data_IF_389460931583
#
_entry.id   IF_389460931583
#
_cell.length_a   1.000
_cell.length_b   1.000
_cell.length_c   1.000
_cell.angle_alpha   90.00
_cell.angle_beta   90.00
_cell.angle_gamma   90.00
#
_symmetry.space_group_name_H-M   'P 1'
#
loop_
_entity.id
_entity.type
_entity.pdbx_description
1 polymer ?
#
# COMPACT_ATOMS: atom_id res chain seq x y z
N UNK A 1 -21.05 10.18 3.75
CA UNK A 1 -21.08 11.25 1.77
C UNK A 1 -19.49 11.09 2.49
N UNK A 2 -19.31 10.49 1.11
CA UNK A 2 -17.43 10.34 0.80
C UNK A 2 -17.21 11.58 0.47
N UNK A 3 -15.74 11.98 1.07
CA UNK A 3 -14.93 12.69 1.22
C UNK A 3 -14.55 13.19 -0.03
N UNK A 4 -14.50 14.11 -1.05
CA UNK A 4 -14.39 14.37 -2.47
C UNK A 4 -13.11 13.75 -2.69
N UNK A 5 -11.99 14.00 -2.26
CA UNK A 5 -10.72 12.98 -1.99
C UNK A 5 -10.52 11.62 -2.46
N UNK A 6 -12.20 11.07 -2.05
CA UNK A 6 -12.08 9.48 -1.65
C UNK A 6 -12.43 9.33 -3.10
N UNK A 7 -13.53 10.19 -4.08
CA UNK A 7 -14.29 9.70 -5.27
C UNK A 7 -12.64 10.24 -6.16
N UNK A 8 -12.00 10.64 -6.06
CA UNK A 8 -10.56 10.78 -7.00
C UNK A 8 -10.24 9.52 -6.77
N UNK A 9 -9.63 9.06 -5.28
CA UNK A 9 -9.40 7.27 -5.54
C UNK A 9 -10.39 6.74 -6.28
N UNK A 10 -11.57 6.48 -6.03
CA UNK A 10 -12.21 5.78 -6.79
C UNK A 10 -12.17 5.64 -8.30
N UNK A 11 -11.98 6.46 -8.71
CA UNK A 11 -11.61 6.82 -10.31
C UNK A 11 -10.21 6.11 -10.68
N UNK A 12 -9.32 6.33 -10.09
CA UNK A 12 -8.07 5.69 -10.40
C UNK A 12 -8.00 3.78 -9.96
N UNK A 13 -8.95 3.49 -9.32
CA UNK A 13 -9.47 1.95 -9.44
C UNK A 13 -9.99 1.31 -10.29
N UNK A 14 -8.41 0.06 -10.58
CA UNK A 14 -9.10 -1.23 -11.33
C UNK A 14 -9.79 -1.42 -11.40
N UNK A 15 -10.62 -2.04 -12.30
CA UNK A 15 -12.38 -2.87 -12.31
C UNK A 15 -11.45 -4.31 -11.37
N UNK A 16 -11.51 -4.72 -10.17
CA UNK A 16 -11.59 -6.36 -9.65
C UNK A 16 -11.43 -7.35 -10.53
N UNK A 17 -12.39 -7.26 -11.30
CA UNK A 17 -12.68 -8.53 -12.47
C UNK A 17 -11.64 -8.42 -13.10
N UNK A 18 -11.01 -7.36 -13.21
CA UNK A 18 -9.84 -7.49 -14.95
C UNK A 18 -8.80 -7.60 -14.08
N UNK A 19 -8.55 -6.98 -12.77
CA UNK A 19 -7.29 -7.41 -12.04
C UNK A 19 -7.06 -9.33 -11.78
N UNK A 20 -8.24 -9.74 -11.82
CA UNK A 20 -8.25 -11.25 -11.40
C UNK A 20 -8.34 -12.03 -12.43
N UNK A 21 -8.96 -11.85 -13.48
CA UNK A 21 -9.16 -12.63 -14.66
C UNK A 21 -8.12 -12.73 -15.12
N UNK A 22 -6.90 -12.14 -15.03
CA UNK A 22 -5.58 -12.22 -15.85
C UNK A 22 -4.92 -13.00 -14.92
N UNK A 23 -5.23 -13.86 -13.66
CA UNK A 23 -4.32 -14.74 -13.02
C UNK A 23 -4.99 -16.28 -13.10
N UNK A 24 -4.50 -17.03 -12.43
CA UNK A 24 -4.51 -18.43 -12.42
C UNK A 24 -5.53 -18.80 -11.31
N UNK A 25 -6.52 -17.61 -10.64
CA UNK A 25 -6.79 -18.46 -9.31
C UNK A 25 -8.37 -17.18 -9.52
N UNK A 26 -9.18 -18.13 -8.76
CA UNK A 26 -10.86 -17.90 -8.59
C UNK A 26 -10.92 -16.10 -9.01
N UNK A 27 -11.66 -15.96 -10.18
CA UNK A 27 -11.67 -14.14 -9.80
C UNK A 27 -13.39 -14.18 -8.67
N UNK A 28 -14.32 -15.39 -8.36
CA UNK A 28 -15.27 -14.70 -7.63
C UNK A 28 -15.01 -15.09 -6.43
N UNK A 29 -14.07 -15.63 -5.83
CA UNK A 29 -13.44 -16.22 -4.41
C UNK A 29 -12.72 -14.38 -4.33
N UNK A 30 -11.82 -14.62 -5.21
CA UNK A 30 -11.40 -13.45 -4.78
C UNK A 30 -11.92 -11.92 -4.55
N UNK A 31 -12.99 -11.89 -5.41
CA UNK A 31 -13.70 -10.52 -5.36
C UNK A 31 -14.39 -10.83 -3.92
N UNK A 32 -15.41 -11.70 -3.76
CA UNK A 32 -15.80 -11.79 -2.29
C UNK A 32 -15.16 -11.73 -1.11
N UNK A 33 -13.94 -12.25 -0.97
CA UNK A 33 -13.14 -12.32 -0.15
C UNK A 33 -12.52 -10.62 -0.05
N UNK A 34 -12.22 -9.85 -1.18
CA UNK A 34 -12.17 -8.82 -1.03
C UNK A 34 -13.09 -7.85 0.08
N UNK A 35 -14.29 -8.02 -0.95
CA UNK A 35 -15.36 -7.28 0.17
C UNK A 35 -15.55 -7.68 1.25
N UNK A 36 -15.64 -8.97 1.91
CA UNK A 36 -15.87 -9.10 3.34
C UNK A 36 -14.80 -9.07 4.40
N UNK A 37 -13.30 -8.83 3.77
CA UNK A 37 -12.33 -8.40 4.10
C UNK A 37 -12.21 -7.13 4.57
N UNK A 38 -12.82 -5.80 3.52
CA UNK A 38 -13.13 -4.71 3.82
C UNK A 38 -14.03 -4.41 5.04
N UNK A 39 -15.73 -5.22 5.29
CA UNK A 39 -16.55 -5.77 6.51
C UNK A 39 -16.01 -5.84 7.70
N UNK A 40 -14.70 -6.78 7.59
CA UNK A 40 -14.24 -7.14 8.55
C UNK A 40 -12.84 -6.67 9.03
N UNK A 41 -13.02 -5.40 8.19
CA UNK A 41 -11.48 -4.00 8.90
C UNK A 41 -12.86 -3.31 9.33
N UNK A 42 -14.21 -2.29 9.29
CA UNK A 42 -14.95 -2.30 9.61
C UNK A 42 -15.74 -2.98 10.55
N UNK A 43 -15.69 -3.70 11.44
CA UNK A 43 -15.93 -4.88 12.14
C UNK A 43 -17.37 -4.79 12.07
N UNK A 44 -18.22 -5.13 10.39
CA UNK A 44 -19.23 -5.21 10.57
C UNK A 44 -19.63 -6.96 9.91
N UNK A 45 -18.15 -7.76 10.19
CA UNK A 45 -18.14 -9.03 10.13
C UNK A 45 -16.77 -9.58 11.06
N UNK A 46 -16.99 -10.56 12.12
CA UNK A 46 -16.04 -11.42 12.55
C UNK A 46 -15.26 -11.95 12.22
N UNK A 47 -14.03 -11.87 12.60
CA UNK A 47 -12.51 -12.90 11.94
C UNK A 47 -13.07 -14.28 12.16
N UNK A 48 -13.67 -14.60 13.24
CA UNK A 48 -14.23 -16.14 13.27
C UNK A 48 -15.57 -16.39 12.25
N UNK A 49 -16.54 -15.69 11.46
CA UNK A 49 -17.35 -15.86 10.18
C UNK A 49 -16.37 -15.40 9.05
N UNK A 50 -15.61 -14.66 9.05
CA UNK A 50 -14.74 -14.26 8.08
C UNK A 50 -13.71 -16.14 7.43
N UNK A 51 -13.20 -16.39 8.58
CA UNK A 51 -12.47 -17.51 8.66
C UNK A 51 -13.38 -18.85 8.22
N UNK A 52 -14.66 -19.02 8.80
CA UNK A 52 -15.68 -20.31 9.00
C UNK A 52 -16.10 -20.17 7.48
N UNK A 53 -16.33 -18.91 6.95
CA UNK A 53 -16.78 -18.38 5.58
C UNK A 53 -15.95 -18.60 4.24
N UNK A 54 -14.77 -19.00 4.56
CA UNK A 54 -13.84 -18.73 2.98
C UNK A 54 -12.40 -19.80 3.40
N UNK A 55 -12.65 -20.75 4.60
CA UNK A 55 -11.02 -21.48 4.72
C UNK A 55 -11.69 -22.86 4.08
N UNK A 56 -12.66 -23.31 3.70
CA UNK A 56 -12.62 -24.40 2.63
C UNK A 56 -12.44 -24.39 1.08
N UNK A 57 -12.99 -23.16 0.97
CA UNK A 57 -12.51 -22.81 -0.27
C UNK A 57 -10.81 -22.21 -0.62
N UNK A 58 -10.44 -21.35 0.17
CA UNK A 58 -9.05 -21.15 0.38
C UNK A 58 -8.27 -22.46 0.24
N UNK A 59 -8.58 -23.31 1.37
CA UNK A 59 -7.69 -24.86 1.13
C UNK A 59 -7.93 -25.85 -0.23
N UNK A 60 -9.12 -25.69 -0.43
CA UNK A 60 -9.24 -25.71 -1.86
C UNK A 60 -8.40 -25.50 -2.70
N UNK A 61 -8.73 -24.57 -3.23
CA UNK A 61 -7.95 -23.38 -4.44
C UNK A 61 -6.33 -23.47 -4.33
N UNK A 62 -6.15 -23.00 -2.88
CA UNK A 62 -3.91 -23.22 -2.66
C UNK A 62 -3.30 -23.62 -1.29
N UNK A 63 -4.22 -25.22 -0.96
CA UNK A 63 -3.75 -25.87 -0.26
C UNK A 63 -3.35 -25.41 1.32
N UNK A 64 -3.82 -24.45 1.61
CA UNK A 64 -3.02 -23.76 2.80
C UNK A 64 -4.56 -23.50 3.85
N UNK A 65 -4.00 -23.01 5.32
CA UNK A 65 -4.96 -23.04 6.19
C UNK A 65 -4.99 -20.95 5.91
N UNK A 66 -6.23 -20.48 6.29
CA UNK A 66 -6.69 -19.14 6.05
C UNK A 66 -6.19 -19.15 7.48
N UNK A 67 -5.39 -17.84 7.76
CA UNK A 67 -5.11 -17.27 9.39
C UNK A 67 -5.70 -15.51 8.49
N UNK A 68 -6.38 -14.93 9.82
CA UNK A 68 -6.93 -13.76 9.39
C UNK A 68 -5.32 -12.70 9.88
N UNK A 69 -5.19 -11.59 9.07
CA UNK A 69 -4.17 -10.40 9.88
C UNK A 69 -3.25 -11.24 10.66
N UNK A 70 -2.59 -12.40 9.79
CA UNK A 70 -1.37 -12.76 10.43
C UNK A 70 -0.05 -12.18 11.02
N UNK A 71 -0.28 -12.07 12.07
CA UNK A 71 1.31 -10.95 12.66
C UNK A 71 2.95 -11.84 12.72
N UNK A 72 4.01 -10.98 12.34
CA UNK A 72 4.95 -11.50 12.96
C UNK A 72 5.12 -11.58 14.22
N UNK A 73 6.02 -12.57 14.41
CA UNK A 73 6.48 -12.74 16.03
C UNK A 73 8.16 -12.20 16.07
N UNK A 74 7.82 -10.93 16.72
CA UNK A 74 9.04 -10.49 17.78
C UNK A 74 9.95 -9.17 17.17
N UNK A 75 9.81 -8.00 18.24
CA UNK A 75 11.01 -7.58 18.22
C UNK A 75 11.30 -6.24 17.59
N UNK A 76 10.47 -5.06 17.47
CA UNK A 76 11.03 -4.27 17.88
C UNK A 76 10.20 -3.35 18.69
N UNK A 77 10.76 -2.21 19.44
CA UNK A 77 10.43 -1.21 20.36
C UNK A 77 9.32 -0.59 19.87
N UNK A 78 8.24 -0.22 20.82
CA UNK A 78 6.98 0.21 20.25
C UNK A 78 6.94 1.14 19.42
N UNK A 79 7.41 1.34 18.46
CA UNK A 79 7.35 2.28 17.17
C UNK A 79 6.06 1.87 15.93
N UNK A 80 5.50 3.47 16.07
CA UNK A 80 4.71 3.18 15.32
C UNK A 80 4.31 3.92 13.86
N UNK A 81 4.98 3.86 12.95
CA UNK A 81 5.02 4.77 11.76
C UNK A 81 3.96 5.08 10.65
N UNK A 82 3.68 5.68 10.63
CA UNK A 82 2.73 7.00 9.88
C UNK A 82 3.70 8.20 9.22
N UNK A 83 2.93 8.37 8.73
CA UNK A 83 3.32 9.88 7.50
C UNK A 83 1.81 10.54 7.47
N UNK A 84 2.36 11.82 7.07
CA UNK A 84 1.51 12.86 7.40
C UNK A 84 1.59 13.68 5.81
N UNK A 85 1.13 14.04 4.91
CA UNK A 85 0.93 14.67 4.01
C UNK A 85 -0.17 15.81 3.74
N UNK A 86 0.70 17.45 3.99
CA UNK A 86 0.33 18.41 3.92
C UNK A 86 -0.65 18.70 2.56
N UNK A 87 -1.41 19.06 1.81
CA UNK A 87 -2.18 19.12 0.33
C UNK A 87 -2.18 20.72 0.04
N UNK A 88 -1.62 21.84 1.49
CA UNK A 88 -1.36 23.07 0.90
C UNK A 88 -0.34 23.12 0.48
N UNK A 89 0.64 22.18 0.82
CA UNK A 89 1.96 22.57 0.39
C UNK A 89 2.43 21.53 -0.54
N UNK A 90 1.56 20.83 -1.27
CA UNK A 90 1.67 19.62 -2.06
C UNK A 90 1.73 20.51 -3.71
N UNK A 91 2.64 20.79 -4.45
CA UNK A 91 2.61 21.86 -5.47
C UNK A 91 2.60 20.58 -7.00
N UNK A 92 2.54 19.09 -6.61
CA UNK A 92 1.99 18.35 -7.54
C UNK A 92 3.56 18.13 -8.55
N UNK A 93 4.46 18.01 -7.85
CA UNK A 93 5.68 17.91 -8.83
C UNK A 93 5.67 16.83 -9.15
N UNK A 94 5.24 15.33 -8.50
CA UNK A 94 5.82 14.25 -8.64
C UNK A 94 6.97 13.77 -8.26
N UNK A 95 7.97 14.31 -7.71
CA UNK A 95 9.26 14.21 -7.66
C UNK A 95 8.97 12.81 -6.48
N UNK A 96 8.19 12.78 -5.70
CA UNK A 96 7.90 11.66 -4.63
C UNK A 96 7.82 10.74 -4.93
N UNK A 97 6.91 10.04 -6.68
CA UNK A 97 6.95 9.46 -7.38
C UNK A 97 8.18 8.60 -7.96
N UNK A 98 8.96 9.60 -8.69
CA UNK A 98 10.12 9.47 -8.75
C UNK A 98 11.11 9.04 -8.25
N UNK A 99 11.38 9.78 -6.89
CA UNK A 99 12.23 9.34 -6.11
C UNK A 99 11.88 7.83 -5.55
N UNK A 100 11.09 7.34 -5.38
CA UNK A 100 10.16 6.10 -4.81
C UNK A 100 10.48 4.83 -5.89
N UNK A 101 10.27 5.63 -7.03
CA UNK A 101 10.86 4.52 -8.05
C UNK A 101 12.29 4.57 -7.98
N UNK A 102 13.16 5.19 -8.26
CA UNK A 102 14.76 4.97 -8.23
C UNK A 102 15.42 4.14 -6.88
N UNK A 103 14.14 4.51 -5.47
CA UNK A 103 14.90 4.28 -4.16
C UNK A 103 14.21 2.83 -4.09
N UNK A 104 13.83 2.50 -4.62
CA UNK A 104 12.77 1.00 -4.85
C UNK A 104 12.68 0.14 -5.59
N UNK A 105 13.13 0.43 -7.03
CA UNK A 105 13.75 -0.01 -8.51
C UNK A 105 12.63 -0.48 -8.97
N UNK A 106 11.45 0.48 -8.98
CA UNK A 106 10.21 -0.46 -9.53
C UNK A 106 10.24 -0.22 -11.34
N UNK A 107 9.68 -1.23 -11.62
CA UNK A 107 9.92 -1.12 -13.10
C UNK A 107 8.47 -0.78 -13.56
N UNK A 108 8.49 -0.02 -15.23
CA UNK A 108 7.53 0.22 -15.72
C UNK A 108 5.90 -0.06 -15.25
N UNK A 109 4.94 -0.01 -14.96
CA UNK A 109 4.00 -0.12 -14.38
C UNK A 109 3.65 -0.49 -13.37
N UNK A 110 4.34 -0.72 -12.51
CA UNK A 110 4.89 -0.48 -10.89
C UNK A 110 4.70 0.93 -10.64
N UNK A 111 4.21 1.30 -9.50
CA UNK A 111 4.51 2.56 -8.57
C UNK A 111 4.01 2.81 -7.82
N UNK A 112 4.61 2.57 -6.39
CA UNK A 112 4.63 2.69 -4.78
C UNK A 112 3.71 4.05 -4.71
N UNK A 113 4.17 5.45 -5.34
CA UNK A 113 3.32 6.57 -4.81
C UNK A 113 3.19 7.27 -5.97
N UNK A 114 1.85 7.64 -6.10
CA UNK A 114 0.89 8.06 -7.36
C UNK A 114 0.56 9.55 -6.88
N UNK A 115 0.74 10.38 -7.66
CA UNK A 115 -0.38 11.95 -7.52
C UNK A 115 -1.18 12.40 -8.52
N UNK A 116 -2.17 12.18 -7.83
CA UNK A 116 -3.60 12.26 -8.15
C UNK A 116 -4.13 14.04 -8.41
N UNK A 117 -4.78 14.23 -9.39
CA UNK A 117 -5.02 15.95 -9.85
C UNK A 117 -6.57 15.76 -9.42
N UNK A 118 -6.81 17.16 -8.72
CA UNK A 118 -8.46 17.25 -8.64
C UNK A 118 -8.51 18.58 -9.09
N UNK A 119 -9.01 19.25 -10.03
CA UNK A 119 -9.46 19.99 -10.61
C UNK A 119 -10.90 20.41 -10.27
N UNK A 120 -11.76 21.87 -9.63
CA UNK A 120 -12.84 22.43 -9.21
C UNK A 120 -12.89 23.43 -9.75
N UNK A 121 -14.84 23.69 -10.31
CA UNK A 121 -14.80 25.11 -10.14
C UNK A 121 -14.99 24.92 -11.39
N UNK A 122 -15.70 26.21 -12.31
CA UNK A 122 -15.65 26.54 -13.73
C UNK A 122 -14.75 27.81 -13.69
N UNK A 123 -14.41 28.04 -15.13
CA UNK A 123 -13.43 28.87 -15.81
C UNK A 123 -14.42 30.52 -15.23
N UNK A 124 -13.88 31.67 -15.04
CA UNK A 124 -12.22 31.56 -14.48
C UNK A 124 -11.64 31.00 -13.23
N UNK A 125 -12.79 30.51 -12.23
CA UNK A 125 -12.78 30.65 -10.86
C UNK A 125 -12.57 29.03 -10.85
N UNK A 126 -11.50 27.95 -10.96
CA UNK A 126 -10.88 26.91 -11.02
C UNK A 126 -9.53 26.98 -9.80
N UNK A 127 -9.80 26.16 -9.39
CA UNK A 127 -8.92 25.40 -7.85
C UNK A 127 -8.41 24.21 -8.29
N UNK A 128 -6.98 23.59 -7.83
CA UNK A 128 -6.51 22.38 -8.36
C UNK A 128 -6.12 21.89 -6.69
N UNK A 129 -6.22 20.63 -6.81
CA UNK A 129 -5.68 19.96 -4.93
C UNK A 129 -5.15 18.71 -6.09
N UNK A 130 -3.93 18.68 -5.33
CA UNK A 130 -2.61 17.63 -5.70
C UNK A 130 -2.79 16.33 -4.49
N UNK A 131 -2.99 15.29 -4.37
CA UNK A 131 -3.39 14.05 -3.56
C UNK A 131 -2.11 13.19 -4.24
N UNK A 132 -0.99 13.08 -3.54
CA UNK A 132 0.07 11.73 -3.56
C UNK A 132 -0.45 10.91 -2.21
N UNK A 133 -0.40 9.60 -3.13
CA UNK A 133 -1.43 8.74 -2.25
C UNK A 133 -0.40 7.14 -2.37
N UNK A 134 0.32 7.23 -1.26
CA UNK A 134 1.01 5.69 -1.32
C UNK A 134 0.57 4.74 -0.52
N UNK A 135 0.89 3.96 -0.44
CA UNK A 135 0.15 2.60 0.56
C UNK A 135 -0.27 2.96 1.87
N UNK A 136 -1.67 2.88 2.19
CA UNK A 136 -1.69 3.67 3.64
C UNK A 136 -1.16 2.84 4.66
N UNK A 137 -0.35 1.58 4.81
CA UNK A 137 -0.08 0.85 5.65
C UNK A 137 -1.31 0.37 7.32
N UNK A 138 -2.50 0.57 6.43
CA UNK A 138 -3.48 0.05 7.46
C UNK A 138 -3.45 -0.49 8.79
N UNK A 139 -3.49 -0.19 9.82
CA UNK A 139 -4.01 -0.85 11.20
C UNK A 139 -4.91 -1.99 11.35
N UNK A 140 -6.31 -2.00 10.25
CA UNK A 140 -6.28 -3.24 10.11
C UNK A 140 -6.43 -3.31 8.44
N UNK A 141 -5.71 -4.38 8.08
CA UNK A 141 -5.27 -4.15 6.02
C UNK A 141 -6.01 -5.08 6.21
N UNK A 142 -7.40 -4.99 5.08
CA UNK A 142 -7.72 -6.17 4.29
C UNK A 142 -7.24 -6.68 3.24
N UNK A 143 -5.99 -6.33 2.85
CA UNK A 143 -5.20 -7.08 1.64
C UNK A 143 -4.67 -8.11 2.51
N UNK A 144 -4.10 -8.10 4.05
CA UNK A 144 -3.23 -9.57 5.07
C UNK A 144 -4.46 -10.45 5.48
N UNK A 145 -5.66 -9.89 5.45
CA UNK A 145 -6.86 -10.87 5.94
C UNK A 145 -7.33 -11.69 4.23
N UNK A 146 -6.81 -11.06 3.38
CA UNK A 146 -7.14 -11.86 2.11
C UNK A 146 -6.15 -12.93 1.30
N UNK A 147 -4.94 -13.08 2.28
CA UNK A 147 -3.58 -13.39 1.46
C UNK A 147 -3.44 -14.86 2.11
N UNK A 148 -3.83 -15.61 1.30
CA UNK A 148 -3.85 -17.26 1.51
C UNK A 148 -2.36 -17.68 2.02
N UNK A 149 -1.20 -16.98 1.41
CA UNK A 149 0.30 -17.70 1.90
C UNK A 149 0.70 -16.69 2.83
N UNK A 150 0.27 -15.89 3.29
CA UNK A 150 0.84 -15.05 4.19
C UNK A 150 1.56 -14.15 3.50
N UNK A 151 1.72 -13.98 2.74
CA UNK A 151 2.87 -13.39 1.70
C UNK A 151 2.75 -11.18 2.08
N UNK A 152 1.91 -11.24 2.76
CA UNK A 152 1.51 -9.52 3.38
C UNK A 152 0.73 -10.04 5.16
N UNK A 153 1.57 -9.22 5.52
CA UNK A 153 1.56 -9.42 7.01
C UNK A 153 1.39 -7.89 7.78
N UNK A 154 1.36 -7.47 8.89
CA UNK A 154 1.45 -6.50 9.79
C UNK A 154 2.86 -6.93 10.48
N UNK A 155 3.66 -6.01 10.62
CA UNK A 155 4.85 -6.19 11.05
C UNK A 155 4.72 -5.38 12.58
N UNK A 156 5.43 -5.78 13.75
CA UNK A 156 5.18 -4.79 15.12
C UNK A 156 5.24 -3.34 14.90
N UNK A 157 6.51 -3.21 14.24
CA UNK A 157 6.66 -1.46 13.83
C UNK A 157 5.31 -0.64 12.99
N UNK A 158 4.35 -1.80 12.54
CA UNK A 158 3.07 -1.51 11.84
C UNK A 158 2.99 -1.48 10.45
N UNK A 159 4.48 -0.96 10.09
CA UNK A 159 4.30 -1.59 8.39
C UNK A 159 3.64 -2.89 7.99
N UNK A 160 2.64 -2.55 7.25
CA UNK A 160 2.18 -3.64 6.17
C UNK A 160 3.15 -4.65 5.43
N UNK A 161 3.61 -5.75 5.37
CA UNK A 161 5.31 -5.91 5.01
C UNK A 161 4.27 -7.16 3.80
N UNK A 162 5.29 -6.64 2.38
CA UNK A 162 5.12 -7.57 1.32
C UNK A 162 6.13 -8.54 1.01
N UNK A 163 6.02 -9.39 1.62
CA UNK A 163 7.12 -11.06 1.29
C UNK A 163 6.98 -11.32 -0.59
N UNK A 164 7.45 -11.13 -0.89
CA UNK A 164 7.65 -11.58 -2.58
C UNK A 164 8.17 -13.13 -2.72
N UNK A 165 9.14 -13.37 -1.90
CA UNK A 165 9.48 -14.79 -1.86
C UNK A 165 8.12 -15.98 -1.55
N UNK A 166 7.05 -15.23 -0.71
CA UNK A 166 6.14 -16.24 -0.60
C UNK A 166 4.79 -15.80 -1.40
N UNK A 167 4.99 -14.92 -2.35
CA UNK A 167 4.06 -14.25 -2.93
C UNK A 167 3.55 -14.90 -4.29
N UNK A 168 2.54 -15.84 -4.15
CA UNK A 168 1.92 -16.89 -5.37
C UNK A 168 1.61 -15.99 -6.31
N UNK A 169 0.99 -13.88 -6.46
CA UNK A 169 0.70 -13.69 -7.44
C UNK A 169 -0.80 -13.83 -7.72
N UNK A 170 -1.46 -14.04 -6.50
CA UNK A 170 -3.05 -14.79 -6.85
C UNK A 170 -3.84 -13.03 -6.93
N UNK A 171 -2.68 -11.77 -6.67
CA UNK A 171 -4.06 -10.44 -6.67
C UNK A 171 -4.84 -10.36 -5.79
N UNK A 172 -5.26 -11.06 -4.87
CA UNK A 172 -6.75 -11.18 -3.92
C UNK A 172 -6.60 -10.05 -3.19
N UNK A 173 -5.16 -9.69 -2.86
CA UNK A 173 -4.94 -7.99 -2.06
C UNK A 173 -4.69 -6.79 -2.53
N UNK A 174 -4.92 -6.70 -3.98
CA UNK A 174 -4.79 -5.75 -5.11
C UNK A 174 -6.54 -4.96 -4.87
N UNK A 175 -7.41 -6.36 -5.15
CA UNK A 175 -8.31 -5.95 -4.66
C UNK A 175 -9.37 -5.40 -3.46
N UNK A 176 -8.85 -6.50 -2.74
CA UNK A 176 -9.19 -5.82 -1.32
C UNK A 176 -8.44 -4.38 -0.32
N UNK A 177 -7.56 -4.25 -1.41
CA UNK A 177 -7.17 -2.51 -1.01
C UNK A 177 -7.68 -1.52 -1.34
N UNK A 178 -8.80 -0.56 -0.57
CA UNK A 178 -9.72 0.56 -1.00
C UNK A 178 -8.75 1.18 -1.62
N UNK A 179 -7.55 1.38 -1.54
CA UNK A 179 -6.87 2.64 -2.04
C UNK A 179 -6.37 2.18 -3.10
N UNK A 180 -6.19 1.22 -3.98
CA UNK A 180 -5.69 0.68 -5.16
C UNK A 180 -3.88 0.89 -5.13
N UNK A 181 -3.50 1.04 -4.01
CA UNK A 181 -2.18 1.34 -3.42
C UNK A 181 -0.92 -0.57 -3.99
N UNK A 182 -2.05 -1.03 -4.36
CA UNK A 182 -0.68 -2.07 -5.07
C UNK A 182 -0.83 -2.72 -6.44
N UNK A 183 0.39 -2.61 -6.86
CA UNK A 183 0.46 -3.47 -8.57
C UNK A 183 1.31 -4.72 -8.37
N UNK A 184 0.47 -5.50 -9.68
CA UNK A 184 1.56 -6.50 -10.12
C UNK A 184 2.59 -6.71 -11.24
N UNK A 185 3.63 -6.96 -10.54
CA UNK A 185 4.63 -6.74 -11.19
C UNK A 185 4.73 -8.26 -12.60
N UNK A 186 4.74 -7.62 -13.93
CA UNK A 186 4.04 -8.60 -14.96
C UNK A 186 5.33 -8.69 -16.09
N UNK A 187 6.56 -7.99 -15.29
CA UNK A 187 7.75 -8.63 -15.38
C UNK A 187 7.96 -7.66 -17.34
N UNK A 188 7.42 -7.91 -18.24
CA UNK A 188 6.91 -7.03 -19.22
C UNK A 188 7.50 -6.22 -20.06
N UNK A 189 8.26 -5.35 -19.30
CA UNK A 189 9.08 -4.06 -19.58
C UNK A 189 10.37 -4.01 -18.93
N UNK A 190 11.18 -5.11 -18.09
CA UNK A 190 12.59 -5.16 -17.94
C UNK A 190 13.82 -5.12 -18.87
N UNK A 191 13.46 -5.39 -20.29
CA UNK A 191 14.60 -5.72 -21.02
C UNK A 191 14.59 -4.79 -21.72
N UNK A 192 13.62 -3.34 -21.72
CA UNK A 192 13.77 -1.95 -22.17
C UNK A 192 14.50 -1.00 -21.54
N UNK A 193 14.77 -1.76 -20.14
CA UNK A 193 15.39 -0.74 -19.23
C UNK A 193 16.87 -0.99 -18.84
N UNK A 194 17.88 0.25 -19.29
CA UNK A 194 19.20 -0.38 -18.92
C UNK A 194 19.86 -0.86 -17.16
N UNK A 195 20.22 -1.94 -17.39
CA UNK A 195 20.29 -2.00 -16.06
C UNK A 195 19.40 -2.77 -15.78
N UNK A 196 18.24 -2.88 -15.98
CA UNK A 196 17.42 -3.08 -14.50
C UNK A 196 17.11 -4.75 -14.07
N UNK A 197 18.14 -5.56 -14.76
CA UNK A 197 18.47 -7.00 -13.85
C UNK A 197 19.72 -6.48 -13.29
N UNK A 198 20.28 -5.54 -12.56
CA UNK A 198 21.93 -5.24 -12.22
C UNK A 198 21.72 -5.14 -10.62
N UNK A 199 20.77 -4.75 -10.71
CA UNK A 199 20.26 -4.49 -8.75
C UNK A 199 19.15 -4.29 -8.32
N UNK A 200 18.80 -5.55 -7.32
CA UNK A 200 17.08 -5.38 -7.10
C UNK A 200 16.63 -4.50 -6.11
N UNK A 201 15.69 -4.31 -6.25
CA UNK A 201 15.45 -3.59 -5.11
C UNK A 201 15.45 -4.11 -3.24
N UNK A 202 15.35 -3.25 -2.67
CA UNK A 202 16.38 -3.44 -1.26
C UNK A 202 14.51 -3.40 -0.53
N UNK A 203 14.25 -4.73 -0.98
CA UNK A 203 12.46 -4.85 -0.16
C UNK A 203 12.99 -5.39 0.40
N UNK A 204 12.52 -4.15 1.54
CA UNK A 204 12.32 -4.81 3.02
C UNK A 204 13.61 -5.16 3.55
N UNK A 205 14.62 -4.56 3.37
CA UNK A 205 15.70 -4.24 3.70
C UNK A 205 16.12 -5.87 3.39
N UNK A 206 15.96 -6.08 2.61
CA UNK A 206 16.43 -7.45 1.55
C UNK A 206 17.74 -7.10 0.49
N UNK A 207 18.75 -6.95 0.58
CA UNK A 207 19.43 -6.63 -0.26
C UNK A 207 19.52 -8.13 -1.18
N UNK A 208 18.66 -8.08 -2.07
CA UNK A 208 18.88 -9.23 -3.31
C UNK A 208 19.68 -8.78 -4.28
N UNK A 209 20.27 -9.58 -4.97
CA UNK A 209 21.40 -9.83 -5.70
C UNK A 209 21.00 -9.32 -7.08
N UNK A 210 21.49 -9.80 -8.02
CA UNK A 210 21.55 -9.70 -8.94
C UNK A 210 20.44 -10.49 -9.67
N UNK A 211 19.20 -10.14 -10.85
CA UNK A 211 17.94 -10.45 -10.74
C UNK A 211 18.36 -11.48 -11.98
N UNK A 212 17.84 -12.96 -11.35
CA UNK A 212 17.85 -13.81 -12.10
C UNK A 212 16.65 -13.94 -12.92
N UNK A 213 16.40 -14.59 -14.05
CA UNK A 213 15.19 -14.07 -15.18
C UNK A 213 13.77 -15.12 -14.62
N UNK A 214 13.11 -14.52 -14.67
CA UNK A 214 11.78 -14.48 -13.69
C UNK A 214 11.64 -14.99 -12.42
N UNK A 215 12.28 -14.83 -11.85
CA UNK A 215 12.71 -15.09 -10.12
C UNK A 215 11.57 -13.47 -9.43
N UNK A 216 11.42 -14.01 -8.25
CA UNK A 216 10.92 -12.98 -7.22
C UNK A 216 11.65 -11.13 -7.73
N UNK A 217 11.32 -10.36 -7.80
CA UNK A 217 9.77 -9.76 -7.44
C UNK A 217 9.22 -10.08 -9.10
N UNK A 218 9.23 -10.53 -9.85
CA UNK A 218 8.69 -10.77 -11.15
C UNK A 218 7.38 -11.90 -10.63
N UNK A 219 6.07 -11.92 -11.20
CA UNK A 219 4.96 -12.06 -10.66
C UNK A 219 4.52 -12.34 -9.86
N UNK A 220 4.80 -10.92 -8.59
CA UNK A 220 4.58 -10.76 -7.55
C UNK A 220 3.79 -9.62 -7.07
N UNK A 221 2.59 -9.62 -6.06
CA UNK A 221 2.60 -7.79 -5.94
C UNK A 221 3.61 -6.93 -5.30
N UNK A 222 3.63 -6.49 -5.75
CA UNK A 222 4.37 -4.82 -5.02
C UNK A 222 3.73 -3.60 -4.88
N UNK A 223 4.67 -3.07 -3.44
CA UNK A 223 3.39 -1.53 -3.27
C UNK A 223 4.59 -1.21 -1.75
N UNK A 224 4.25 0.03 -1.69
CA UNK A 224 4.99 0.64 -0.84
C UNK A 224 5.50 0.38 0.72
N UNK A 225 6.44 0.31 0.92
CA UNK A 225 7.04 -0.09 1.83
C UNK A 225 7.60 0.57 3.42
N UNK A 226 7.12 1.55 3.46
CA UNK A 226 8.00 3.16 3.70
C UNK A 226 8.97 3.17 3.75
N UNK A 227 9.53 2.41 2.43
CA UNK A 227 11.11 2.74 2.56
C UNK A 227 12.17 2.07 3.98
N UNK A 228 11.30 0.78 4.23
CA UNK A 228 11.81 0.48 5.78
C UNK A 228 13.28 -0.18 5.69
N UNK A 229 14.32 -0.60 4.40
CA UNK A 229 15.08 -0.74 4.37
C UNK A 229 16.16 1.01 4.69
N UNK A 230 15.53 1.78 4.30
CA UNK A 230 15.81 3.24 5.19
C UNK A 230 15.95 3.71 6.25
N UNK A 231 14.95 2.80 6.99
CA UNK A 231 14.73 3.39 8.30
C UNK A 231 15.56 2.58 8.81
N UNK A 232 15.86 1.26 8.67
CA UNK A 232 16.82 0.30 9.58
C UNK A 232 17.91 1.07 9.79
N UNK A 233 18.61 2.24 8.47
CA UNK A 233 20.04 2.64 8.24
C UNK A 233 19.68 4.12 8.99
N UNK A 234 18.61 4.68 9.67
CA UNK A 234 18.05 6.07 9.99
C UNK A 234 17.89 7.17 9.44
N UNK A 235 17.97 6.54 8.22
CA UNK A 235 17.14 7.58 7.22
C UNK A 235 15.85 8.05 7.05
N UNK A 236 15.33 8.98 6.40
CA UNK A 236 14.01 8.90 5.91
C UNK A 236 13.44 8.45 4.78
N UNK A 237 12.09 8.09 4.53
CA UNK A 237 11.70 7.52 3.38
C UNK A 237 12.02 8.73 2.12
N UNK A 238 12.80 8.01 1.34
CA UNK A 238 13.36 8.93 -0.19
C UNK A 238 12.49 9.68 -0.31
N UNK A 239 10.64 9.33 -0.58
CA UNK A 239 9.81 10.11 -0.39
C UNK A 239 9.58 11.38 -0.11
N UNK A 240 10.12 11.40 1.65
CA UNK A 240 9.64 12.69 2.23
C UNK A 240 10.92 13.63 1.99
N UNK A 241 12.14 13.11 1.91
CA UNK A 241 13.50 13.73 1.61
C UNK A 241 13.60 14.60 0.30
N UNK A 242 12.85 14.19 -0.73
CA UNK A 242 12.60 14.58 -1.67
C UNK A 242 12.04 15.85 -2.12
N UNK A 243 11.03 15.97 -0.93
CA UNK A 243 9.92 16.57 -1.14
C UNK A 243 10.36 17.90 -0.98
N UNK A 244 10.48 18.70 -2.24
CA UNK A 244 10.43 20.48 -2.77
C UNK A 244 9.25 21.35 -1.95
N UNK A 245 8.21 20.91 -1.70
CA UNK A 245 7.26 21.41 -0.88
C UNK A 245 7.37 21.28 0.45
N UNK A 246 8.28 20.32 1.08
CA UNK A 246 7.83 19.97 2.95
C UNK A 246 6.47 19.44 3.09
N UNK A 247 6.11 18.35 2.14
CA UNK A 247 4.36 18.69 2.25
C UNK A 247 4.64 17.20 2.92
N UNK A 248 5.60 16.44 2.99
CA UNK A 248 5.71 15.28 3.86
C UNK A 248 6.51 15.00 4.94
N UNK A 249 5.70 14.57 5.62
CA UNK A 249 6.54 14.01 7.43
C UNK A 249 6.33 13.03 7.34
N UNK A 250 7.32 12.62 7.96
CA UNK A 250 7.97 10.80 8.44
C UNK A 250 8.07 10.66 9.82
N UNK A 251 7.66 9.74 10.60
CA UNK A 251 7.85 9.87 11.98
C UNK A 251 7.22 8.43 12.65
N UNK A 252 7.30 8.41 13.85
CA UNK A 252 6.84 7.62 14.94
C UNK A 252 5.31 8.64 15.79
N UNK A 253 4.06 7.62 15.35
CA UNK A 253 2.54 8.17 15.70
C UNK A 253 2.31 8.01 17.36
N UNK A 254 3.30 7.23 17.91
CA UNK A 254 3.32 6.72 19.12
C UNK A 254 4.05 7.66 20.30
N UNK A 255 5.14 8.66 19.39
CA UNK A 255 6.05 9.28 19.93
C UNK A 255 4.73 11.15 20.13
N UNK A 256 4.76 11.39 21.17
CA UNK A 256 3.79 12.53 21.35
C UNK A 256 4.61 13.48 20.73
N UNK A 257 5.67 13.83 21.21
CA UNK A 257 6.81 14.83 20.78
C UNK A 257 7.14 14.83 19.08
N UNK A 258 6.67 13.88 18.59
CA UNK A 258 6.71 13.76 16.96
C UNK A 258 6.05 14.84 15.89
N UNK A 259 6.97 15.31 14.76
CA UNK A 259 6.60 16.29 14.36
C UNK A 259 4.72 15.61 13.39
N UNK A 260 5.55 14.38 13.52
CA UNK A 260 4.17 13.74 12.58
C UNK A 260 2.71 13.46 13.35
N UNK A 261 3.07 12.54 14.87
CA UNK A 261 2.23 12.81 15.72
C UNK A 261 1.37 14.09 16.33
N UNK A 262 1.62 14.77 16.22
CA UNK A 262 1.36 16.51 16.04
C UNK A 262 0.12 16.95 15.73
N UNK A 263 0.92 16.90 14.20
CA UNK A 263 0.43 16.83 12.79
C UNK A 263 -0.67 15.94 12.47
N UNK A 264 -0.64 14.74 12.59
CA UNK A 264 -1.79 13.97 12.86
C UNK A 264 -3.47 13.66 13.85
N UNK A 265 -2.75 14.43 14.61
CA UNK A 265 -3.66 15.03 15.89
C UNK A 265 -4.28 16.48 15.54
N UNK A 266 -3.96 17.29 14.17
CA UNK A 266 -4.43 18.17 14.20
C UNK A 266 -5.48 18.32 13.73
N UNK A 267 -6.92 19.29 14.37
CA UNK A 267 -7.76 19.69 13.77
C UNK A 267 -8.03 19.47 11.74
N UNK A 268 -6.59 20.34 11.34
CA UNK A 268 -6.92 19.77 10.14
C UNK A 268 -6.16 18.76 8.93
N UNK A 269 -6.38 17.58 9.91
CA UNK A 269 -6.38 15.84 9.90
C UNK A 269 -6.95 15.24 9.33
N UNK A 270 -7.00 14.71 8.47
CA UNK A 270 -7.70 13.62 7.84
C UNK A 270 -7.32 12.56 7.28
N UNK A 271 -8.19 11.47 7.11
CA UNK A 271 -7.54 10.14 6.25
C UNK A 271 -8.70 9.79 5.25
N UNK A 272 -7.77 9.06 4.36
CA UNK A 272 -9.03 8.89 3.20
C UNK A 272 -9.45 7.06 3.45
N UNK A 273 -11.43 7.43 3.29
CA UNK A 273 -12.28 6.00 2.60
C UNK A 273 -12.22 5.55 4.01
N UNK A 274 -12.15 6.48 5.26
CA UNK A 274 -12.49 5.99 6.78
C UNK A 274 -13.53 4.95 6.78
N UNK A 275 -14.74 5.18 6.40
CA UNK A 275 -15.53 4.67 5.84
C UNK A 275 -15.47 2.98 5.68
N UNK A 276 -14.27 2.46 5.45
CA UNK A 276 -13.94 1.16 5.52
C UNK A 276 -13.16 0.76 6.66
N UNK A 277 -12.75 1.62 7.49
CA UNK A 277 -12.58 1.03 9.04
C UNK A 277 -10.96 0.68 9.27
N UNK A 278 -10.00 0.86 8.06
CA UNK A 278 -8.59 0.35 7.65
C UNK A 278 -8.32 0.83 8.94
N UNK A 279 -8.29 1.89 9.59
CA UNK A 279 -7.81 2.85 9.81
C UNK A 279 -6.13 3.28 9.29
N UNK A 280 -6.04 4.08 7.93
CA UNK A 280 -4.90 4.19 7.53
C UNK A 280 -4.07 5.13 8.49
N UNK A 281 -2.71 4.39 8.31
CA UNK A 281 -1.72 5.40 8.94
C UNK A 281 -0.93 6.72 8.22
N UNK A 282 -1.48 6.79 6.94
CA UNK A 282 -1.22 8.18 6.14
C UNK A 282 -2.40 9.26 6.69
N UNK A 283 -2.14 10.06 7.08
CA UNK A 283 -3.06 10.96 7.01
C UNK A 283 -2.73 12.64 6.38
N UNK A 284 -3.68 13.52 5.86
CA UNK A 284 -3.75 14.27 4.70
C UNK A 284 -3.94 15.63 5.90
N UNK A 285 -3.43 17.05 5.30
CA UNK A 285 -4.17 18.21 6.10
C UNK A 285 -4.63 18.78 4.91
N UNK A 286 -5.53 19.69 5.14
CA UNK A 286 -6.15 20.78 4.57
C UNK A 286 -5.90 22.00 5.06
#
# INVERSE_FOLDING_TARGET
MAMKHDLLINKSLLSGRDILSKSAYSTDLGLNMAEDARRLSDGLMSEEEFVNKYQESVGKEFNQKLEVRAAAGQDHANVKWGMVIDLRKCVGCETCTVSCKAENRTPPGVSYNQVFVEEEGTFPNVSRTNIARPCMHCDKPPCASVCPVRATYKADNGIVVQDNDRCIGCRYCMVACPYGARSFDFGEEYEEILDANMIQAPEHGMERGERGNGEAPIGTVRKCNFCFHRLERGEEPACVETCIGDARYFGDLNNPESTVSKLAASSRAFRLKEEYGTEPRVYYLR
#
